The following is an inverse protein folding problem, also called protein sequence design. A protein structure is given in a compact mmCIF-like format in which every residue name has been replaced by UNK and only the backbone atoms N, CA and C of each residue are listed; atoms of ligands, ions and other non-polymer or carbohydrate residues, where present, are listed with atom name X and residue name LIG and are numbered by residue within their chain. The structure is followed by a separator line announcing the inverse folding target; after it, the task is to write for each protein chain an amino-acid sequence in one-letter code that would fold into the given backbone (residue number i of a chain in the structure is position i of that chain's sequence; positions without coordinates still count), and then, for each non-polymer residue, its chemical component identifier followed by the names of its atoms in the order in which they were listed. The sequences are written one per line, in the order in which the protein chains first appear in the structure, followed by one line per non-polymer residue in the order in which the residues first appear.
data_IF_067658025681
#
_entry.id   IF_067658025681
#
_cell.length_a   1.000
_cell.length_b   1.000
_cell.length_c   1.000
_cell.angle_alpha   90.00
_cell.angle_beta   90.00
_cell.angle_gamma   90.00
#
_symmetry.space_group_name_H-M   'P 1'
#
loop_
_entity.id
_entity.type
_entity.pdbx_description
1 polymer ?
#
# COMPACT_ATOMS: atom_id res chain seq x y z
N UNK A 1 -8.61 -14.07 11.06
CA UNK A 1 -7.40 -13.81 12.00
C UNK A 1 -6.60 -13.16 10.74
N UNK A 2 -6.06 -13.89 9.98
CA UNK A 2 -5.13 -13.79 8.97
C UNK A 2 -5.50 -12.59 7.90
N UNK A 3 -7.14 -12.36 7.35
CA UNK A 3 -7.55 -11.13 6.42
C UNK A 3 -7.64 -10.51 7.31
N UNK A 4 -8.20 -10.44 8.31
CA UNK A 4 -8.23 -9.03 9.09
C UNK A 4 -6.83 -8.34 9.66
N UNK A 5 -5.58 -9.27 10.20
CA UNK A 5 -4.43 -8.59 9.60
C UNK A 5 -4.36 -7.75 8.26
N UNK A 6 -4.01 -8.59 7.57
CA UNK A 6 -4.14 -8.00 6.04
C UNK A 6 -4.79 -6.84 5.83
N UNK A 7 -6.20 -6.52 6.06
CA UNK A 7 -6.70 -5.38 6.33
C UNK A 7 -6.34 -4.32 7.39
N UNK A 8 -5.78 -4.59 8.56
CA UNK A 8 -4.65 -3.75 9.37
C UNK A 8 -3.56 -3.09 8.95
N UNK A 9 -3.01 -4.34 8.39
CA UNK A 9 -1.19 -3.56 7.91
C UNK A 9 -1.73 -3.00 6.47
N UNK A 10 -2.96 -3.06 6.10
CA UNK A 10 -3.89 -2.30 4.53
C UNK A 10 -3.85 -1.01 4.70
N UNK A 11 -4.57 -1.01 6.23
CA UNK A 11 -5.01 0.48 6.28
C UNK A 11 -3.66 1.37 7.10
N UNK A 12 -2.77 0.84 7.55
CA UNK A 12 -1.60 1.16 8.13
C UNK A 12 -0.87 2.36 6.75
N UNK A 13 -0.91 0.73 5.93
CA UNK A 13 0.01 1.52 4.66
C UNK A 13 -0.86 2.71 3.92
N UNK A 14 -1.85 2.26 3.84
CA UNK A 14 -2.77 3.43 2.83
C UNK A 14 -2.67 5.01 3.65
N UNK A 15 -2.96 4.76 5.27
CA UNK A 15 -2.99 6.37 6.36
C UNK A 15 -1.37 6.61 5.70
N UNK A 16 -0.39 5.93 6.00
CA UNK A 16 1.01 6.32 5.65
C UNK A 16 1.35 6.71 4.02
N UNK A 17 1.07 6.26 3.11
CA UNK A 17 0.91 6.71 1.90
C UNK A 17 -0.04 8.40 1.34
N UNK A 18 -1.01 7.96 1.86
CA UNK A 18 -1.60 9.83 2.28
C UNK A 18 -1.16 10.90 2.78
N UNK A 19 -0.46 10.19 3.88
CA UNK A 19 0.24 11.56 4.73
C UNK A 19 1.68 12.08 3.64
N UNK A 20 2.27 10.73 3.16
CA UNK A 20 3.55 11.24 1.91
C UNK A 20 2.79 11.83 0.79
N UNK A 21 1.58 11.80 0.28
CA UNK A 21 1.11 12.41 -0.47
C UNK A 21 0.82 13.57 -0.04
N UNK A 22 0.66 14.28 1.42
CA UNK A 22 0.18 15.35 2.00
C UNK A 22 1.41 16.08 1.67
N UNK A 23 2.74 15.44 2.16
CA UNK A 23 3.84 16.42 2.69
C UNK A 23 4.56 16.50 0.84
N UNK A 24 4.11 15.73 -0.12
CA UNK A 24 4.55 15.63 -1.11
C UNK A 24 3.79 16.46 -2.40
N UNK A 25 3.30 17.30 -2.34
CA UNK A 25 2.25 17.97 -2.77
C UNK A 25 1.24 17.17 -3.71
N UNK A 26 0.31 16.62 -3.19
CA UNK A 26 -0.44 15.25 -3.59
C UNK A 26 0.01 14.63 -4.60
N UNK A 27 1.28 14.06 -4.60
CA UNK A 27 2.08 13.06 -5.21
C UNK A 27 2.77 11.99 -4.58
N UNK A 28 2.05 10.68 -4.87
CA UNK A 28 2.14 9.10 -4.27
C UNK A 28 3.99 8.90 -4.89
N UNK A 29 4.33 7.91 -4.52
CA UNK A 29 5.61 7.06 -4.81
C UNK A 29 5.26 6.47 -6.06
N UNK A 30 6.57 6.48 -7.02
CA UNK A 30 5.97 6.07 -8.44
C UNK A 30 5.80 4.47 -7.96
N UNK A 31 5.06 3.76 -9.05
CA UNK A 31 5.06 1.98 -8.63
C UNK A 31 6.93 1.67 -8.84
N UNK A 32 8.16 2.24 -9.56
CA UNK A 32 9.15 1.73 -9.62
C UNK A 32 9.83 1.84 -8.10
N UNK A 33 9.38 2.89 -7.86
CA UNK A 33 9.54 3.49 -6.19
C UNK A 33 9.20 2.14 -4.73
N UNK A 34 7.74 1.97 -5.26
CA UNK A 34 7.22 0.98 -4.89
C UNK A 34 7.00 1.75 -3.31
N UNK A 35 6.28 0.61 -2.26
CA UNK A 35 6.24 1.08 -0.99
C UNK A 35 7.65 0.99 -0.24
N UNK A 36 8.88 0.77 -0.53
CA UNK A 36 9.79 1.01 -0.39
C UNK A 36 10.27 2.49 0.72
N UNK A 37 9.86 3.45 -0.55
CA UNK A 37 9.23 4.99 -0.75
C UNK A 37 9.48 5.60 0.79
N UNK A 38 8.34 4.60 1.67
CA UNK A 38 8.00 4.76 2.71
C UNK A 38 9.09 4.74 4.02
N UNK A 39 10.07 3.75 3.47
CA UNK A 39 10.61 3.52 4.66
C UNK A 39 11.98 4.48 4.59
N UNK A 40 12.44 4.60 3.36
CA UNK A 40 13.81 5.33 2.49
C UNK A 40 13.14 6.38 1.89
N UNK A 41 13.82 7.56 1.36
CA UNK A 41 14.07 8.32 0.42
C UNK A 41 14.08 7.84 -0.52
N UNK A 42 13.53 8.07 -1.54
CA UNK A 42 13.66 7.52 -3.00
C UNK A 42 14.20 8.64 -3.71
N UNK A 43 15.86 8.49 -3.95
CA UNK A 43 16.50 8.63 -5.15
C UNK A 43 16.25 9.07 -6.80
N UNK A 44 14.66 7.71 -6.88
CA UNK A 44 14.77 7.68 -8.35
C UNK A 44 14.00 8.96 -8.93
N UNK A 45 13.81 9.22 -10.02
CA UNK A 45 12.46 10.21 -10.32
C UNK A 45 11.28 10.04 -10.11
N UNK A 46 10.66 10.46 -10.15
CA UNK A 46 10.06 11.83 -9.22
C UNK A 46 10.81 11.68 -7.73
N UNK A 47 11.61 12.62 -7.89
CA UNK A 47 11.92 13.16 -6.70
C UNK A 47 10.91 13.50 -5.46
N UNK A 48 11.14 12.94 -4.33
CA UNK A 48 9.57 13.82 -3.39
C UNK A 48 10.59 15.15 -3.52
N UNK A 49 9.34 16.05 -3.39
CA UNK A 49 9.04 17.57 -3.00
C UNK A 49 9.65 17.65 -1.31
N UNK A 50 9.40 17.03 -0.77
CA UNK A 50 9.41 17.23 0.72
C UNK A 50 9.35 16.08 1.68
N UNK A 51 9.89 14.86 1.72
CA UNK A 51 10.23 13.68 2.12
C UNK A 51 10.39 14.22 3.68
N UNK A 52 9.30 13.36 4.51
CA UNK A 52 9.68 13.54 6.01
C UNK A 52 9.40 12.16 6.66
N UNK A 53 9.88 11.07 6.07
CA UNK A 53 10.06 10.07 6.42
C UNK A 53 11.03 10.18 7.48
N UNK A 54 11.01 8.51 7.90
CA UNK A 54 10.49 7.19 7.80
C UNK A 54 8.80 7.13 7.92
N UNK A 55 8.19 7.25 6.66
CA UNK A 55 6.66 7.44 7.13
C UNK A 55 6.24 5.56 7.82
N UNK A 56 6.74 4.37 7.68
CA UNK A 56 7.02 3.38 8.50
C UNK A 56 8.46 2.63 8.25
N UNK A 57 8.51 1.81 9.11
CA UNK A 57 9.54 1.44 10.01
C UNK A 57 10.14 0.45 8.71
N UNK A 58 9.20 -0.25 8.56
CA UNK A 58 8.93 -1.40 8.01
C UNK A 58 8.04 -1.58 6.83
N UNK A 59 7.90 -2.16 5.27
CA UNK A 59 6.64 -2.46 4.30
C UNK A 59 6.29 -3.97 5.33
N UNK A 60 5.42 -3.23 6.09
CA UNK A 60 4.28 -4.63 6.87
C UNK A 60 4.10 -6.02 5.70
N UNK A 61 4.13 -6.76 5.87
CA UNK A 61 3.84 -8.09 5.02
C UNK A 61 1.71 -8.33 5.46
N UNK A 62 1.29 -8.86 4.56
CA UNK A 62 -0.38 -8.99 4.51
C UNK A 62 -0.17 -10.32 5.70
N UNK A 63 -0.94 -10.91 6.24
CA UNK A 63 -1.60 -11.65 7.18
C UNK A 63 -1.26 -13.48 6.83
N UNK A 64 -0.08 -13.54 5.33
CA UNK A 64 -0.21 -14.43 5.22
C UNK A 64 1.81 -14.50 4.98
N UNK A 65 1.95 -13.50 5.07
CA UNK A 65 3.63 -12.98 5.11
C UNK A 65 3.94 -12.67 3.52
N UNK A 66 2.66 -11.89 2.46
CA UNK A 66 3.10 -12.04 1.16
C UNK A 66 3.48 -10.78 1.25
N UNK A 67 3.90 -10.14 0.34
CA UNK A 67 4.26 -8.77 -0.13
C UNK A 67 2.96 -7.79 -0.56
N UNK A 68 2.40 -6.55 -0.15
CA UNK A 68 1.57 -5.89 -0.64
C UNK A 68 2.09 -5.36 -2.19
N UNK A 69 0.76 -5.68 -2.81
CA UNK A 69 1.53 -5.26 -4.69
C UNK A 69 0.64 -3.56 -4.50
N UNK A 70 1.37 -2.85 -4.76
CA UNK A 70 1.22 -1.17 -4.88
C UNK A 70 1.19 -0.95 -6.46
N UNK A 71 0.41 0.18 -6.81
CA UNK A 71 0.26 1.08 -8.26
C UNK A 71 0.19 1.84 -8.46
N UNK A 72 1.14 2.84 -8.56
CA UNK A 72 0.82 4.62 -8.73
C UNK A 72 0.05 4.76 -9.95
N UNK A 73 -1.03 5.77 -9.72
CA UNK A 73 -1.79 5.47 -10.68
C UNK A 73 -2.37 7.31 -10.68
N UNK A 74 -2.87 7.98 -12.67
CA UNK A 74 -3.09 9.16 -12.08
C UNK A 74 -1.98 10.13 -12.26
N UNK A 75 -0.79 9.88 -12.64
CA UNK A 75 0.57 10.63 -12.68
C UNK A 75 0.94 10.47 -11.12
N UNK A 76 1.36 9.50 -10.51
CA UNK A 76 1.18 9.82 -8.96
C UNK A 76 0.47 10.16 -8.32
N UNK A 77 -1.04 11.00 -8.43
CA UNK A 77 -1.72 11.34 -7.65
C UNK A 77 -2.80 10.12 -6.64
N UNK A 78 -3.04 9.40 -7.41
CA UNK A 78 -3.71 8.23 -6.84
C UNK A 78 -2.83 6.79 -6.92
N UNK A 79 -3.27 6.12 -5.79
CA UNK A 79 -2.89 4.25 -6.09
C UNK A 79 -2.90 3.34 -5.62
N UNK A 80 -3.44 2.45 -5.72
CA UNK A 80 -3.74 1.25 -5.38
C UNK A 80 -3.10 0.58 -4.64
N UNK A 81 -3.54 -0.07 -3.61
CA UNK A 81 -2.82 -1.31 -2.77
C UNK A 81 -3.98 -2.46 -2.66
N UNK A 82 -2.93 -3.70 -3.11
CA UNK A 82 -3.87 -5.06 -2.48
C UNK A 82 -2.71 -5.70 -2.27
N UNK A 83 -3.30 -7.15 -1.77
CA UNK A 83 -2.94 -8.24 -1.79
C UNK A 83 -4.03 -9.49 -2.10
N UNK A 84 -2.94 -10.60 -2.97
CA UNK A 84 -3.51 -11.38 -3.28
C UNK A 84 -3.81 -12.87 -2.27
N UNK A 85 -4.48 -12.27 -1.16
CA UNK A 85 -5.11 -13.67 -0.11
C UNK A 85 -4.07 -14.45 0.46
N UNK A 86 -4.51 -15.60 0.48
CA UNK A 86 -3.74 -17.30 0.93
C UNK A 86 -2.43 -17.21 -0.11
N UNK A 87 -3.61 -17.65 -1.58
CA UNK A 87 -3.15 -18.56 -2.46
C UNK A 87 -1.87 -17.79 -3.09
N UNK A 88 -1.89 -16.25 -3.03
CA UNK A 88 -0.96 -14.94 -4.21
C UNK A 88 -1.10 -15.55 -5.16
N UNK A 89 -2.34 -15.69 -5.43
CA UNK A 89 -2.92 -15.17 -6.95
C UNK A 89 -4.25 -14.64 -7.31
N UNK A 90 -4.18 -13.80 -8.23
CA UNK A 90 -5.30 -12.87 -8.29
C UNK A 90 -6.66 -13.36 -8.54
N UNK A 91 -7.82 -13.20 -7.78
CA UNK A 91 -9.14 -13.47 -8.01
C UNK A 91 -9.46 -14.63 -6.12
N UNK A 92 -9.41 -15.44 -6.51
CA UNK A 92 -9.73 -16.04 -5.48
C UNK A 92 -11.27 -16.03 -4.48
N UNK A 93 -11.55 -17.10 -3.68
CA UNK A 93 -12.67 -17.03 -2.65
C UNK A 93 -12.31 -17.19 -1.25
N UNK A 94 -13.49 -16.43 -0.29
CA UNK A 94 -13.03 -16.83 1.06
C UNK A 94 -11.59 -16.18 1.24
N UNK A 95 -10.37 -17.05 2.28
CA UNK A 95 -9.44 -16.77 2.51
C UNK A 95 -8.51 -16.32 1.46
N UNK A 96 -8.02 -16.92 0.04
CA UNK A 96 -7.75 -16.93 -1.09
C UNK A 96 -8.20 -15.49 -2.00
N UNK A 97 -9.06 -14.60 -1.58
CA UNK A 97 -9.62 -13.97 -1.89
C UNK A 97 -8.91 -12.57 -1.96
N UNK A 98 -8.57 -11.57 -3.39
CA UNK A 98 -8.11 -10.88 -3.19
C UNK A 98 -8.52 -9.88 -2.30
N UNK A 99 -7.66 -8.22 -1.37
CA UNK A 99 -8.18 -7.93 -0.53
C UNK A 99 -7.57 -6.27 -1.55
N UNK A 100 -8.54 -5.71 -1.67
CA UNK A 100 -8.29 -3.92 -2.11
C UNK A 100 -8.57 -2.70 -1.81
N UNK A 101 -7.44 -1.85 -1.31
CA UNK A 101 -7.72 -0.64 -0.38
C UNK A 101 -8.57 0.25 -1.02
N UNK A 102 -8.96 -0.31 -3.02
CA UNK A 102 -10.05 0.91 -3.40
C UNK A 102 -11.55 0.19 -3.36
N UNK A 103 -11.34 -0.83 -2.93
CA UNK A 103 -12.86 -1.67 -2.84
C UNK A 103 -13.87 -1.50 -1.06
N UNK A 104 -15.23 -1.02 -0.97
CA UNK A 104 -15.51 -0.69 -0.16
C UNK A 104 -15.87 -1.71 0.91
N UNK A 105 -16.15 -2.90 0.28
CA UNK A 105 -16.24 -4.07 1.19
C UNK A 105 -15.03 -4.09 2.10
N UNK A 106 -13.82 -3.68 1.71
CA UNK A 106 -12.61 -4.31 2.34
C UNK A 106 -12.72 -3.60 3.89
N UNK A 107 -13.34 -1.87 3.49
CA UNK A 107 -13.27 -1.57 4.77
C UNK A 107 -14.85 -2.06 5.46
N UNK A 108 -15.59 -2.48 5.16
CA UNK A 108 -16.98 -2.55 5.83
C UNK A 108 -17.05 -4.04 6.58
N UNK A 109 -15.56 -4.85 6.29
CA UNK A 109 -15.50 -5.88 7.67
C UNK A 109 -15.04 -4.88 8.55
N UNK A 110 -15.74 -4.41 9.78
CA UNK A 110 -15.06 -4.97 10.87
C UNK A 110 -16.07 -5.44 11.84
#
# INVERSE_FOLDING_TARGET
ARRATTIVQMRILVGELEKYRIDNANKVPSTEQGLEALVKEPTSAPKPKSWKGPYVQEVPKDGWGNDFQYLSTENGREFRLWSFGADNVEGGEGLDADINSWERETWAEE
#
